data_IF_545425631251
#
_entry.id   IF_545425631251
#
_cell.length_a   1.000
_cell.length_b   1.000
_cell.length_c   1.000
_cell.angle_alpha   90.00
_cell.angle_beta   90.00
_cell.angle_gamma   90.00
#
_symmetry.space_group_name_H-M   'P 1'
#
loop_
_entity.id
_entity.type
_entity.pdbx_description
1 polymer ?
#
# COMPACT_ATOMS: atom_id res chain seq x y z
N UNK A 1 -14.70 6.40 17.48
CA UNK A 1 -16.19 6.28 17.48
C UNK A 1 -17.08 7.56 17.06
N UNK A 2 -17.47 8.16 15.87
CA UNK A 2 -17.68 8.61 15.84
C UNK A 2 -19.11 8.93 16.31
N UNK A 3 -19.55 9.87 17.32
CA UNK A 3 -20.28 10.15 18.46
C UNK A 3 -21.01 10.97 17.73
N UNK A 4 -22.23 10.76 17.16
CA UNK A 4 -23.39 12.03 16.90
C UNK A 4 -24.52 12.26 17.56
N UNK A 5 -24.98 12.98 18.81
CA UNK A 5 -25.63 13.36 19.42
C UNK A 5 -25.33 11.88 20.61
N UNK A 6 -24.49 11.75 21.33
CA UNK A 6 -24.07 10.73 22.41
C UNK A 6 -24.25 9.55 21.77
N UNK A 7 -25.01 9.39 20.38
CA UNK A 7 -25.06 8.26 19.95
C UNK A 7 -23.72 7.58 19.19
N UNK A 8 -23.75 6.19 19.03
CA UNK A 8 -22.27 5.44 18.33
C UNK A 8 -22.75 5.42 16.92
N UNK A 9 -22.30 5.17 16.14
CA UNK A 9 -22.61 4.81 14.63
C UNK A 9 -21.80 3.29 15.00
N UNK A 10 -22.63 2.33 14.76
CA UNK A 10 -21.87 0.76 14.26
C UNK A 10 -22.16 0.27 12.85
N UNK A 11 -20.93 0.05 12.51
CA UNK A 11 -21.20 -0.82 10.91
C UNK A 11 -20.92 -2.49 11.23
N UNK A 12 -21.84 -2.86 11.01
CA UNK A 12 -21.53 -4.29 10.85
C UNK A 12 -20.92 -4.55 9.58
N UNK A 13 -20.44 -5.60 9.76
CA UNK A 13 -19.21 -6.17 8.36
C UNK A 13 -18.74 -7.54 8.28
N UNK A 14 -18.24 -8.36 7.51
CA UNK A 14 -18.17 -9.75 7.51
C UNK A 14 -17.23 -9.85 8.52
N UNK A 15 -17.03 -10.79 8.74
CA UNK A 15 -15.95 -11.32 10.00
C UNK A 15 -14.41 -11.43 9.69
N UNK A 16 -13.45 -10.60 9.46
CA UNK A 16 -12.08 -10.54 9.17
C UNK A 16 -11.42 -11.69 9.78
N UNK A 17 -10.19 -12.15 9.49
CA UNK A 17 -8.81 -12.19 10.67
C UNK A 17 -7.87 -11.12 10.58
N UNK A 18 -6.65 -11.58 10.84
CA UNK A 18 -5.30 -10.87 10.89
C UNK A 18 -4.98 -10.09 9.47
N UNK A 19 -4.52 -8.91 9.31
CA UNK A 19 -4.08 -8.29 8.51
C UNK A 19 -2.65 -8.64 7.57
N UNK A 20 -2.60 -8.55 6.57
CA UNK A 20 -1.46 -8.72 5.68
C UNK A 20 -0.33 -8.30 6.63
N UNK A 21 -0.54 -7.11 7.16
CA UNK A 21 0.68 -6.35 7.86
C UNK A 21 0.91 -7.13 9.02
N UNK A 22 0.08 -8.37 10.06
CA UNK A 22 0.62 -8.90 10.55
C UNK A 22 1.08 -10.26 10.12
N UNK A 23 0.91 -10.85 9.31
CA UNK A 23 1.42 -12.07 8.63
C UNK A 23 2.75 -11.67 8.08
N UNK A 24 3.42 -10.62 7.37
CA UNK A 24 4.43 -9.63 7.11
C UNK A 24 5.00 -9.73 8.31
N UNK A 25 4.73 -9.53 9.51
CA UNK A 25 5.51 -9.05 10.76
C UNK A 25 6.06 -10.18 11.43
N UNK A 26 5.41 -11.27 11.28
CA UNK A 26 5.58 -12.69 11.63
C UNK A 26 6.88 -13.42 11.46
N UNK A 27 7.05 -13.09 9.33
CA UNK A 27 8.42 -13.52 8.99
C UNK A 27 9.37 -12.28 9.66
N UNK A 28 11.05 -13.57 10.04
CA UNK A 28 12.21 -13.38 10.13
C UNK A 28 12.43 -11.40 9.97
N UNK A 29 12.49 -11.71 8.42
CA UNK A 29 13.20 -10.76 7.52
C UNK A 29 12.20 -9.50 7.13
N UNK A 30 10.47 -9.72 7.52
CA UNK A 30 9.35 -9.30 6.89
C UNK A 30 9.29 -8.84 5.73
N UNK A 31 10.21 -10.34 4.76
CA UNK A 31 9.56 -10.41 3.45
C UNK A 31 8.58 -11.80 3.58
N UNK A 32 7.72 -11.46 2.42
CA UNK A 32 7.15 -13.05 1.93
C UNK A 32 7.41 -13.65 0.56
N UNK A 33 7.18 -14.76 0.57
CA UNK A 33 7.43 -15.31 -0.55
C UNK A 33 6.91 -14.71 -1.89
N UNK A 34 7.63 -14.33 -3.18
CA UNK A 34 6.73 -13.93 -4.60
C UNK A 34 5.10 -14.63 -4.96
N UNK A 35 5.20 -15.93 -4.53
CA UNK A 35 3.68 -16.32 -4.56
C UNK A 35 3.18 -15.55 -4.09
N UNK A 36 3.31 -15.35 -2.63
CA UNK A 36 1.43 -14.66 -1.59
C UNK A 36 1.90 -13.25 -2.17
N UNK A 37 2.99 -12.75 -2.61
CA UNK A 37 2.94 -11.32 -2.60
C UNK A 37 1.90 -11.13 -4.31
N UNK A 38 2.44 -11.89 -5.10
CA UNK A 38 1.63 -12.09 -6.31
C UNK A 38 -0.14 -12.15 -6.29
N UNK A 39 -0.33 -13.01 -5.64
CA UNK A 39 -1.60 -13.42 -4.99
C UNK A 39 -2.00 -11.87 -3.83
N UNK A 40 -1.28 -11.41 -3.14
CA UNK A 40 -2.11 -10.58 -2.57
C UNK A 40 -2.28 -9.14 -2.98
N UNK A 41 -1.45 -9.06 -3.97
CA UNK A 41 -1.37 -7.75 -4.99
C UNK A 41 -2.26 -7.94 -5.96
N UNK A 42 -2.46 -9.30 -6.51
CA UNK A 42 -3.44 -9.28 -7.73
C UNK A 42 -5.11 -9.61 -7.14
N UNK A 43 -5.38 -9.60 -5.89
CA UNK A 43 -6.92 -9.57 -5.11
C UNK A 43 -6.72 -7.94 -4.35
N UNK A 44 -5.84 -7.59 -4.38
CA UNK A 44 -6.32 -6.17 -4.09
C UNK A 44 -6.55 -5.02 -5.36
N UNK A 45 -5.29 -5.49 -6.06
CA UNK A 45 -5.37 -4.46 -7.94
C UNK A 45 -7.54 -5.41 -8.03
N UNK A 46 -7.97 -6.40 -8.48
CA UNK A 46 -9.11 -6.46 -8.58
C UNK A 46 -10.31 -5.92 -7.59
N UNK A 47 -9.95 -5.69 -6.53
CA UNK A 47 -10.40 -4.75 -5.29
C UNK A 47 -10.84 -3.31 -5.82
N UNK A 48 -9.37 -2.85 -5.77
CA UNK A 48 -8.88 -1.66 -6.40
C UNK A 48 -10.31 -1.15 -7.64
N UNK A 49 -9.55 -2.15 -9.02
CA UNK A 49 -10.61 -2.36 -9.98
C UNK A 49 -11.84 -2.05 -10.20
N UNK A 50 -12.54 -2.42 -9.16
CA UNK A 50 -14.19 -2.85 -8.91
C UNK A 50 -14.50 -1.73 -8.43
N UNK A 51 -13.88 -0.76 -7.55
CA UNK A 51 -14.42 0.56 -6.52
C UNK A 51 -13.73 1.97 -7.64
N UNK A 52 -12.46 1.12 -8.57
CA UNK A 52 -12.64 2.71 -9.38
C UNK A 52 -12.89 2.82 -10.26
N UNK A 53 -14.27 1.22 -11.04
CA UNK A 53 -15.39 1.96 -11.77
C UNK A 53 -16.61 2.58 -11.16
N UNK A 54 -16.68 2.36 -10.19
CA UNK A 54 -17.88 3.44 -9.48
C UNK A 54 -17.02 4.72 -8.65
N UNK A 55 -15.93 5.17 -9.69
CA UNK A 55 -15.14 6.25 -9.25
C UNK A 55 -15.19 6.66 -8.03
N UNK A 56 -14.46 5.94 -7.59
CA UNK A 56 -13.96 5.86 -5.83
C UNK A 56 -12.60 5.36 -5.83
N UNK A 57 -12.08 6.43 -4.86
CA UNK A 57 -10.58 6.35 -5.07
C UNK A 57 -10.21 6.49 -3.32
N UNK A 58 -9.46 5.02 -3.05
CA UNK A 58 -9.37 4.50 -1.60
C UNK A 58 -8.38 5.12 -0.47
N UNK A 59 -7.51 5.90 -1.16
CA UNK A 59 -6.62 7.13 -0.77
C UNK A 59 -5.68 6.35 0.55
N UNK A 60 -6.22 5.45 1.36
CA UNK A 60 -5.48 4.79 1.92
C UNK A 60 -4.82 3.27 2.12
N UNK A 61 -4.68 2.75 1.04
CA UNK A 61 -4.55 1.07 0.77
C UNK A 61 -3.09 0.61 1.29
N UNK A 62 -2.98 0.01 2.85
CA UNK A 62 -1.60 -0.11 3.59
C UNK A 62 -2.33 -1.63 3.17
N UNK A 63 -1.06 -2.28 4.64
CA UNK A 63 -0.98 -3.55 4.19
C UNK A 63 -1.79 -3.99 5.79
N UNK A 64 -1.66 -3.15 6.87
CA UNK A 64 -3.12 -3.05 7.53
C UNK A 64 -4.53 -2.91 6.89
N UNK A 65 -4.84 -2.46 6.47
CA UNK A 65 -6.30 -2.10 5.76
C UNK A 65 -6.44 -3.73 4.61
N UNK A 66 -5.62 -4.37 4.44
CA UNK A 66 -5.97 -5.98 3.93
C UNK A 66 -6.23 -7.08 4.62
N UNK A 67 -7.04 -7.26 4.93
CA UNK A 67 -7.25 -8.38 5.73
C UNK A 67 -8.03 -9.99 5.63
N UNK A 68 -7.41 -10.82 5.90
CA UNK A 68 -8.06 -12.22 5.49
C UNK A 68 -8.90 -12.35 5.57
N UNK A 69 -9.68 -12.79 4.66
CA UNK A 69 -11.21 -13.40 5.10
C UNK A 69 -11.07 -14.93 5.92
N UNK A 70 -12.17 -14.89 6.36
CA UNK A 70 -12.33 -15.93 8.02
C UNK A 70 -12.78 -17.71 6.99
N UNK A 71 -12.40 -18.00 6.54
CA UNK A 71 -13.00 -19.29 6.04
C UNK A 71 -13.19 -20.56 7.13
N UNK A 72 -12.13 -20.47 8.09
CA UNK A 72 -12.05 -21.44 9.38
C UNK A 72 -13.08 -21.25 9.96
N UNK A 73 -13.26 -19.86 10.25
CA UNK A 73 -14.76 -20.03 11.29
C UNK A 73 -15.88 -19.25 10.95
N UNK A 74 -15.90 -20.31 9.55
CA UNK A 74 -17.64 -20.01 8.90
C UNK A 74 -18.46 -20.65 9.57
N UNK A 75 -18.07 -21.89 10.26
CA UNK A 75 -19.01 -22.26 11.57
C UNK A 75 -18.97 -21.60 12.60
N UNK A 76 -19.98 -21.28 13.29
CA UNK A 76 -20.57 -20.84 14.39
C UNK A 76 -19.55 -21.48 15.58
N UNK A 77 -19.83 -22.68 15.59
CA UNK A 77 -19.48 -23.63 16.89
C UNK A 77 -17.63 -23.14 16.73
N UNK A 78 -16.71 -23.49 15.55
CA UNK A 78 -15.47 -22.81 15.95
C UNK A 78 -14.99 -21.72 16.68
N UNK A 79 -16.11 -20.58 16.47
CA UNK A 79 -15.95 -19.10 16.22
C UNK A 79 -16.02 -18.70 17.94
N UNK A 80 -16.89 -19.81 18.49
CA UNK A 80 -17.49 -19.68 19.91
C UNK A 80 -16.63 -20.11 20.97
N UNK A 81 -16.19 -21.83 20.33
CA UNK A 81 -15.24 -22.12 21.58
C UNK A 81 -13.74 -21.29 21.07
N UNK A 82 -13.41 -20.60 20.43
CA UNK A 82 -12.15 -19.66 20.15
C UNK A 82 -12.67 -18.89 21.24
N UNK A 83 -13.62 -18.08 21.34
CA UNK A 83 -14.34 -16.80 22.25
C UNK A 83 -13.89 -16.91 23.67
N UNK A 84 -14.54 -18.49 24.04
CA UNK A 84 -14.21 -18.99 25.43
C UNK A 84 -13.15 -19.45 25.92
N UNK A 85 -12.49 -19.59 25.10
CA UNK A 85 -10.74 -19.58 25.04
C UNK A 85 -9.98 -18.26 25.08
N UNK A 86 -10.67 -17.29 24.60
CA UNK A 86 -10.05 -16.07 24.45
C UNK A 86 -10.91 -14.88 24.78
N UNK A 87 -11.06 -14.42 25.77
CA UNK A 87 -11.83 -13.76 26.76
C UNK A 87 -11.85 -12.45 26.15
N UNK A 88 -12.69 -11.83 25.90
CA UNK A 88 -12.43 -10.28 25.89
C UNK A 88 -11.36 -9.81 26.70
N UNK A 89 -10.33 -8.88 26.48
CA UNK A 89 -9.27 -8.06 27.34
C UNK A 89 -9.85 -6.79 26.95
N UNK A 90 -9.68 -5.84 28.55
CA UNK A 90 -9.71 -4.79 28.45
C UNK A 90 -8.52 -4.03 28.99
N UNK A 91 -8.15 -2.56 28.28
CA UNK A 91 -6.99 -2.05 29.00
C UNK A 91 -7.54 -1.77 30.42
N UNK A 92 -6.33 -1.77 31.42
CA UNK A 92 -6.60 -1.80 32.78
C UNK A 92 -6.52 -0.08 33.55
N UNK A 93 -5.95 0.80 32.61
CA UNK A 93 -5.65 2.33 33.49
C UNK A 93 -6.86 2.77 32.28
N UNK A 94 -7.45 2.12 31.22
CA UNK A 94 -8.92 3.13 30.61
C UNK A 94 -10.17 2.45 30.50
N UNK A 95 -10.41 1.30 31.40
CA UNK A 95 -11.45 0.73 30.81
C UNK A 95 -12.04 0.60 29.63
N UNK A 96 -11.52 0.64 28.71
CA UNK A 96 -11.45 0.46 27.24
C UNK A 96 -11.68 -1.15 26.78
N UNK A 97 -12.17 -1.74 25.68
CA UNK A 97 -12.20 -3.28 25.10
C UNK A 97 -10.76 -2.88 24.30
N UNK A 98 -9.88 -3.82 24.70
CA UNK A 98 -8.81 -3.98 23.88
C UNK A 98 -8.89 -4.28 22.43
N UNK A 99 -8.31 -4.35 21.32
CA UNK A 99 -8.65 -4.96 20.18
C UNK A 99 -7.60 -6.21 20.06
N UNK A 100 -8.71 -7.47 19.66
CA UNK A 100 -8.20 -8.64 19.65
C UNK A 100 -8.35 -9.43 18.20
N UNK A 101 -7.89 -8.63 17.38
CA UNK A 101 -8.13 -9.80 15.59
C UNK A 101 -7.90 -10.99 16.05
N UNK A 102 -8.76 -11.36 15.21
CA UNK A 102 -9.01 -13.05 15.39
C UNK A 102 -8.04 -13.78 14.23
N UNK A 103 -7.07 -14.38 15.04
CA UNK A 103 -5.88 -14.77 14.14
C UNK A 103 -6.21 -15.57 12.71
N UNK A 104 -5.31 -15.21 11.95
CA UNK A 104 -5.64 -16.39 10.37
C UNK A 104 -5.08 -17.76 10.60
N UNK A 105 -5.02 -18.52 10.17
CA UNK A 105 -4.56 -19.97 9.92
C UNK A 105 -3.39 -19.83 8.78
N UNK A 106 -2.74 -18.64 8.39
CA UNK A 106 -1.85 -18.52 7.57
C UNK A 106 -1.10 -18.11 8.42
N UNK A 107 0.48 -18.55 7.74
CA UNK A 107 1.76 -18.19 8.22
C UNK A 107 2.93 -17.98 7.25
N UNK A 108 3.68 -17.15 7.24
CA UNK A 108 4.73 -17.10 6.24
C UNK A 108 5.47 -18.24 5.37
N UNK A 109 5.18 -19.47 6.19
CA UNK A 109 5.76 -20.69 5.82
C UNK A 109 4.72 -21.48 4.88
N UNK A 110 3.86 -20.67 4.77
CA UNK A 110 2.36 -21.69 4.01
C UNK A 110 2.50 -21.46 2.63
N UNK A 111 3.05 -23.06 2.13
CA UNK A 111 3.82 -23.46 0.83
C UNK A 111 2.50 -23.03 0.13
N UNK A 112 2.89 -22.79 -1.44
CA UNK A 112 2.72 -22.24 -2.41
C UNK A 112 1.04 -22.96 -2.77
N UNK A 113 1.56 -24.23 -2.68
CA UNK A 113 -0.27 -24.73 -3.07
C UNK A 113 -1.02 -24.46 -1.97
N UNK A 114 -1.02 -23.95 -0.90
CA UNK A 114 -2.10 -23.81 0.17
C UNK A 114 -2.40 -22.43 -0.18
N UNK A 115 -1.46 -21.54 -0.31
CA UNK A 115 -1.35 -19.61 -0.75
C UNK A 115 -2.15 -19.65 -1.50
N UNK A 116 -2.98 -20.61 -2.39
CA UNK A 116 -3.62 -20.59 -3.35
C UNK A 116 -5.29 -20.18 -2.57
N UNK A 117 -5.40 -20.97 -1.74
CA UNK A 117 -6.36 -20.92 -0.59
C UNK A 117 -6.39 -19.27 -0.01
N UNK A 118 -5.63 -18.66 0.42
CA UNK A 118 -5.98 -17.67 0.43
C UNK A 118 -6.43 -16.12 0.60
N UNK A 119 -7.86 -15.99 0.64
CA UNK A 119 -8.52 -14.69 0.22
C UNK A 119 -8.17 -13.39 1.27
N UNK A 120 -7.87 -12.07 0.61
CA UNK A 120 -7.69 -11.27 1.59
C UNK A 120 -8.43 -10.12 0.72
N UNK A 121 -9.53 -9.53 1.61
CA UNK A 121 -10.07 -8.27 1.16
C UNK A 121 -9.42 -6.67 1.61
N UNK A 122 -9.98 -5.76 0.60
CA UNK A 122 -9.58 -4.48 0.54
C UNK A 122 -10.62 -3.44 1.61
N UNK A 123 -10.36 -3.30 2.83
CA UNK A 123 -10.95 -3.14 4.15
C UNK A 123 -10.53 -1.12 3.86
N UNK A 124 -12.00 -0.45 5.09
CA UNK A 124 -11.53 1.05 5.85
C UNK A 124 -11.79 1.70 4.86
N UNK A 125 -12.73 1.90 4.38
CA UNK A 125 -13.29 3.13 3.43
C UNK A 125 -13.33 4.27 4.26
N UNK A 126 -12.70 4.63 5.68
CA UNK A 126 -12.93 5.74 6.40
C UNK A 126 -12.35 7.33 5.74
N UNK A 127 -11.15 7.07 4.86
CA UNK A 127 -10.62 7.69 4.33
C UNK A 127 -10.82 8.20 2.26
N UNK A 128 -11.86 7.42 2.05
CA UNK A 128 -12.15 6.77 0.93
C UNK A 128 -12.77 8.40 0.39
N UNK A 129 -13.22 8.66 -1.17
CA UNK A 129 -13.10 10.34 -1.57
C UNK A 129 -13.38 9.20 -3.12
N UNK A 130 -14.30 10.50 -3.65
CA UNK A 130 -15.16 10.20 -5.25
C UNK A 130 -13.68 10.69 -6.08
N UNK A 131 -13.53 10.31 -6.93
CA UNK A 131 -12.62 10.06 -8.34
C UNK A 131 -12.65 11.49 -8.75
N UNK A 132 -14.09 12.27 -8.80
CA UNK A 132 -14.70 13.18 -9.35
C UNK A 132 -14.67 14.39 -8.21
N UNK A 133 -13.80 15.53 -8.71
CA UNK A 133 -14.25 16.63 -7.71
C UNK A 133 -12.67 17.09 -7.12
N UNK A 134 -13.09 17.84 -5.52
CA UNK A 134 -12.29 18.26 -4.40
C UNK A 134 -11.82 17.43 -3.32
N UNK A 135 -11.23 16.56 -3.43
CA UNK A 135 -10.89 15.79 -1.86
C UNK A 135 -11.32 16.47 -1.12
N UNK A 136 -11.83 16.02 -0.27
CA UNK A 136 -12.26 16.96 1.24
C UNK A 136 -11.79 16.95 2.19
N UNK A 137 -10.15 16.41 2.58
CA UNK A 137 -9.47 16.50 3.11
C UNK A 137 -8.21 16.88 2.55
N UNK A 138 -7.31 17.11 3.64
CA UNK A 138 -5.75 16.99 3.19
C UNK A 138 -5.38 16.20 4.10
N UNK A 139 -3.60 15.21 3.64
CA UNK A 139 -3.01 14.36 4.41
C UNK A 139 -3.32 13.38 4.39
N UNK A 140 -3.92 12.95 3.42
CA UNK A 140 -4.52 11.27 3.77
C UNK A 140 -3.11 11.05 2.53
N UNK A 141 -2.83 9.26 2.72
CA UNK A 141 -1.69 8.67 2.63
C UNK A 141 -0.83 8.24 4.01
N UNK A 142 -0.41 7.61 4.31
CA UNK A 142 0.91 7.35 4.92
C UNK A 142 1.79 8.05 4.50
N UNK A 143 2.94 8.75 5.20
CA UNK A 143 3.88 9.24 4.14
C UNK A 143 5.12 8.17 3.47
N UNK A 144 4.55 6.97 3.81
CA UNK A 144 5.56 6.04 2.89
C UNK A 144 4.91 5.52 1.82
N UNK A 145 3.48 6.05 1.82
CA UNK A 145 2.30 5.51 0.68
C UNK A 145 2.37 6.55 -0.25
N UNK A 146 2.63 7.60 0.03
CA UNK A 146 2.29 9.22 -0.58
C UNK A 146 2.60 9.44 -1.56
N UNK A 147 2.10 9.10 -3.51
CA UNK A 147 2.08 9.58 -4.06
C UNK A 147 2.87 11.15 -4.37
N UNK A 148 3.59 11.72 -5.81
CA UNK A 148 3.95 12.99 -5.67
C UNK A 148 2.78 14.33 -5.74
N UNK A 149 1.92 13.84 -6.49
CA UNK A 149 0.37 14.53 -6.92
C UNK A 149 -0.05 15.00 -5.91
N UNK A 150 -0.42 14.16 -4.29
CA UNK A 150 -0.51 14.10 -3.49
C UNK A 150 0.75 15.33 -2.70
N UNK A 151 1.72 15.45 -2.62
CA UNK A 151 2.91 16.26 -2.02
C UNK A 151 2.51 17.56 -3.00
N UNK A 152 2.64 17.41 -4.20
CA UNK A 152 3.04 18.16 -5.22
C UNK A 152 1.08 19.34 -5.79
N UNK A 153 -0.09 18.37 -4.65
CA UNK A 153 -1.03 19.26 -5.47
C UNK A 153 -1.72 19.32 -6.97
N UNK A 154 -0.55 18.33 -7.17
CA UNK A 154 -0.88 18.84 -8.88
C UNK A 154 -1.90 17.78 -9.34
N UNK A 155 -2.53 16.65 -8.99
CA UNK A 155 -4.05 15.94 -9.19
C UNK A 155 -4.01 15.14 -8.94
N UNK A 156 -5.91 14.60 -8.43
CA UNK A 156 -6.24 13.33 -7.91
C UNK A 156 -6.63 12.36 -8.76
N UNK A 157 -6.83 11.41 -7.95
CA UNK A 157 -7.50 10.19 -8.81
C UNK A 157 -7.27 9.14 -8.20
N UNK A 158 -7.99 7.71 -9.20
CA UNK A 158 -7.97 6.16 -8.85
C UNK A 158 -5.49 5.91 -8.83
N UNK A 159 -5.36 6.57 -9.65
CA UNK A 159 -4.04 6.85 -9.83
C UNK A 159 -2.90 6.93 -8.02
N UNK A 160 -3.82 7.05 -7.43
CA UNK A 160 -3.43 7.49 -5.91
C UNK A 160 -2.88 5.76 -5.86
N UNK A 161 -4.32 5.03 -5.94
CA UNK A 161 -3.89 3.76 -5.18
C UNK A 161 -2.94 3.00 -6.02
N UNK A 162 -2.91 3.31 -7.28
CA UNK A 162 -1.77 2.25 -8.03
C UNK A 162 -0.47 2.60 -7.86
N UNK A 163 -0.05 4.05 -7.01
CA UNK A 163 1.22 3.98 -7.10
C UNK A 163 1.40 3.45 -5.21
N UNK A 164 0.43 3.26 -4.11
CA UNK A 164 0.84 2.61 -3.08
C UNK A 164 0.80 0.97 -3.26
N UNK A 165 0.20 0.55 -4.64
CA UNK A 165 0.08 -0.71 -5.27
C UNK A 165 1.90 -1.10 -5.61
N UNK A 166 2.06 -0.30 -6.21
CA UNK A 166 3.35 -0.17 -6.46
C UNK A 166 4.93 -0.20 -5.31
N UNK A 167 4.43 0.30 -4.20
CA UNK A 167 5.16 0.66 -2.87
C UNK A 167 4.86 -0.64 -2.00
N UNK A 168 3.73 -1.17 -1.54
CA UNK A 168 3.58 -2.30 -1.39
C UNK A 168 4.47 -3.60 -1.89
N UNK A 169 4.27 -3.77 -2.61
CA UNK A 169 4.95 -4.80 -3.82
C UNK A 169 6.25 -4.69 -3.19
N UNK A 170 7.14 -3.48 -3.14
CA UNK A 170 8.04 -3.75 -3.13
C UNK A 170 8.33 -4.01 -1.52
N UNK A 171 7.40 -3.56 -0.15
CA UNK A 171 7.68 -3.84 0.60
C UNK A 171 7.05 -5.48 1.46
N UNK A 172 6.13 -6.00 0.48
CA UNK A 172 6.22 -7.64 0.92
C UNK A 172 7.39 -8.38 0.03
N UNK A 173 8.18 -7.97 -0.72
CA UNK A 173 8.95 -9.04 -1.58
C UNK A 173 10.44 -8.54 -0.43
N UNK A 174 10.81 -7.47 -0.21
CA UNK A 174 11.90 -6.86 0.58
C UNK A 174 11.78 -6.85 1.54
N UNK A 175 10.42 -6.54 2.55
CA UNK A 175 10.25 -6.27 4.17
C UNK A 175 10.68 -4.86 4.69
N UNK A 176 11.21 -4.10 3.97
CA UNK A 176 11.22 -2.44 4.09
C UNK A 176 10.38 -2.00 3.48
N UNK A 177 10.01 -0.20 3.68
CA UNK A 177 9.25 0.72 3.00
C UNK A 177 9.96 0.93 1.71
N UNK A 178 9.47 0.82 0.51
CA UNK A 178 9.95 1.90 -0.61
C UNK A 178 10.59 3.23 -0.44
N UNK A 179 10.08 3.65 0.05
CA UNK A 179 10.07 5.24 0.69
C UNK A 179 10.45 5.32 2.10
N UNK A 180 11.16 5.88 2.58
CA UNK A 180 11.48 6.51 3.69
C UNK A 180 12.07 7.77 4.18
N UNK A 181 11.60 8.55 3.63
CA UNK A 181 11.83 10.01 3.69
C UNK A 181 12.67 10.65 5.00
N UNK A 182 13.72 11.45 5.16
CA UNK A 182 14.09 12.42 6.15
C UNK A 182 13.92 13.13 6.20
N UNK A 183 13.75 13.81 7.77
CA UNK A 183 13.69 15.39 7.75
C UNK A 183 15.11 16.17 7.43
N UNK A 184 15.77 16.83 6.79
CA UNK A 184 16.79 17.70 6.94
C UNK A 184 17.46 18.95 7.89
N UNK A 185 15.83 18.93 8.47
CA UNK A 185 16.11 19.97 9.46
C UNK A 185 16.04 21.56 8.52
N UNK A 186 17.31 21.90 8.37
CA UNK A 186 17.13 23.59 7.97
C UNK A 186 17.98 23.69 6.44
N UNK A 187 18.24 22.39 6.09
CA UNK A 187 18.46 22.75 4.98
C UNK A 187 17.24 21.60 3.90
N UNK A 188 16.49 20.75 3.81
CA UNK A 188 15.48 19.92 3.23
C UNK A 188 14.49 20.26 4.06
N UNK A 189 12.88 19.63 3.64
CA UNK A 189 12.01 19.07 4.25
C UNK A 189 11.65 17.42 3.68
N UNK A 190 10.86 17.12 5.01
CA UNK A 190 10.89 15.47 4.59
C UNK A 190 10.41 15.38 3.29
N UNK A 191 8.89 16.39 2.75
CA UNK A 191 8.36 16.19 1.35
C UNK A 191 9.49 16.53 0.27
N UNK A 192 10.38 17.26 0.43
CA UNK A 192 11.10 17.69 -0.82
C UNK A 192 12.36 16.42 -0.84
N UNK A 193 12.83 15.91 0.46
CA UNK A 193 13.32 14.29 -0.09
C UNK A 193 12.92 12.99 0.04
N UNK A 194 11.29 13.31 0.11
CA UNK A 194 10.43 11.92 -0.56
C UNK A 194 10.51 12.69 -2.35
N UNK A 195 10.43 13.38 -2.32
CA UNK A 195 10.32 13.84 -3.94
C UNK A 195 11.72 13.91 -4.93
N UNK A 196 12.71 13.59 -3.85
CA UNK A 196 14.06 13.11 -4.38
C UNK A 196 14.41 12.31 -4.59
N UNK A 197 13.88 10.95 -3.58
CA UNK A 197 14.01 9.63 -3.74
C UNK A 197 13.12 8.89 -4.61
N UNK A 198 11.60 9.45 -4.99
CA UNK A 198 11.01 9.07 -5.91
C UNK A 198 11.75 9.27 -7.31
N UNK A 199 11.96 10.55 -7.52
CA UNK A 199 13.22 11.18 -8.78
C UNK A 199 14.30 9.77 -8.89
N UNK A 200 15.27 9.51 -7.94
CA UNK A 200 16.52 8.85 -7.92
C UNK A 200 15.98 7.17 -8.14
N UNK A 201 14.94 6.84 -7.48
CA UNK A 201 14.23 5.44 -7.70
C UNK A 201 13.68 5.31 -9.11
N UNK A 202 12.99 5.99 -9.57
CA UNK A 202 12.29 5.83 -11.11
C UNK A 202 13.40 6.44 -12.21
N UNK A 203 14.18 7.17 -12.16
CA UNK A 203 15.31 7.94 -12.88
C UNK A 203 14.23 8.50 -13.42
N UNK A 204 12.95 9.35 -13.24
CA UNK A 204 12.89 10.42 -14.06
C UNK A 204 12.79 11.79 -13.37
N UNK A 205 12.14 12.76 -14.21
CA UNK A 205 12.06 14.26 -13.77
C UNK A 205 10.69 14.57 -14.03
N UNK A 206 9.93 15.76 -12.96
CA UNK A 206 8.65 15.86 -12.96
C UNK A 206 8.46 16.78 -14.29
N UNK A 207 7.73 16.10 -15.61
CA UNK A 207 7.28 17.07 -16.61
C UNK A 207 6.86 18.71 -16.32
N UNK A 208 7.35 19.69 -17.29
CA UNK A 208 6.96 20.60 -17.13
C UNK A 208 5.22 20.50 -16.88
N UNK A 209 4.58 19.73 -17.67
CA UNK A 209 2.94 19.35 -17.25
C UNK A 209 2.84 19.02 -16.27
N UNK A 210 3.61 18.38 -15.22
CA UNK A 210 3.34 17.98 -14.04
C UNK A 210 3.52 19.38 -13.23
N UNK A 211 4.32 20.13 -13.06
CA UNK A 211 4.78 21.32 -12.73
C UNK A 211 4.02 22.49 -12.41
N UNK A 212 3.37 22.61 -13.52
CA UNK A 212 2.79 23.62 -14.04
C UNK A 212 0.87 23.46 -13.38
N UNK A 213 0.66 22.44 -13.04
CA UNK A 213 -0.44 21.58 -12.12
C UNK A 213 0.14 21.97 -11.01
N UNK A 214 1.14 21.55 -10.32
CA UNK A 214 1.32 21.76 -8.84
C UNK A 214 1.08 22.81 -8.51
N UNK A 215 0.22 23.18 -6.99
CA UNK A 215 -0.66 24.29 -6.51
C UNK A 215 0.98 24.64 -5.69
N UNK A 216 1.52 23.45 -4.92
CA UNK A 216 2.70 23.34 -4.17
C UNK A 216 3.90 23.52 -4.95
N UNK A 217 4.18 23.89 -6.11
CA UNK A 217 5.69 23.84 -6.49
C UNK A 217 6.81 24.51 -6.20
N UNK A 218 6.37 25.43 -6.14
CA UNK A 218 7.12 27.10 -5.42
C UNK A 218 8.09 26.69 -4.11
N UNK A 219 7.42 25.44 -3.40
CA UNK A 219 8.15 25.17 -2.26
C UNK A 219 9.19 24.14 -2.53
N UNK A 220 8.99 23.31 -3.62
CA UNK A 220 9.84 22.36 -4.02
C UNK A 220 11.08 22.47 -4.95
N UNK A 221 10.44 23.22 -5.91
CA UNK A 221 10.82 23.22 -7.38
C UNK A 221 11.26 24.58 -7.64
N UNK A 222 12.70 25.00 -8.42
CA UNK A 222 13.00 26.60 -9.09
C UNK A 222 11.98 26.60 -10.54
N UNK A 223 12.62 27.33 -11.28
CA UNK A 223 11.94 27.69 -12.24
C UNK A 223 12.24 26.70 -13.52
N UNK A 224 13.31 25.86 -13.58
CA UNK A 224 13.65 25.34 -14.17
C UNK A 224 13.50 23.81 -14.16
N UNK A 225 12.51 23.34 -12.67
CA UNK A 225 12.55 22.11 -12.45
C UNK A 225 13.01 21.47 -11.67
N UNK A 226 13.99 21.76 -11.09
CA UNK A 226 15.10 20.98 -10.38
C UNK A 226 14.44 21.03 -8.91
N UNK A 227 14.99 20.74 -7.73
CA UNK A 227 14.71 20.62 -6.35
C UNK A 227 15.63 21.91 -5.74
N UNK A 228 14.74 22.78 -5.04
CA UNK A 228 14.86 23.95 -4.33
C UNK A 228 16.93 23.83 -3.63
N UNK A 229 16.73 22.94 -2.43
CA UNK A 229 17.71 22.48 -1.49
C UNK A 229 18.31 21.12 -1.89
N UNK A 230 18.14 20.62 -3.05
CA UNK A 230 18.84 18.99 -3.24
C UNK A 230 19.29 19.32 -4.87
N UNK A 231 20.62 19.33 -4.93
CA UNK A 231 21.39 19.42 -5.80
C UNK A 231 21.98 18.03 -6.87
N UNK A 232 22.20 17.42 -6.14
CA UNK A 232 22.65 15.91 -6.12
C UNK A 232 21.58 15.03 -5.91
N UNK A 233 21.04 13.87 -7.04
CA UNK A 233 19.97 12.94 -6.91
C UNK A 233 21.36 11.99 -7.43
N UNK A 234 20.99 10.67 -7.03
CA UNK A 234 21.56 9.48 -6.85
C UNK A 234 20.72 8.21 -7.32
N UNK A 235 20.60 8.34 -8.31
CA UNK A 235 19.59 7.10 -8.82
C UNK A 235 20.09 5.71 -8.43
N UNK A 236 18.83 5.01 -8.19
CA UNK A 236 19.49 3.62 -7.61
C UNK A 236 18.24 2.78 -8.58
N UNK A 237 18.48 2.12 -9.38
CA UNK A 237 17.56 0.92 -10.00
C UNK A 237 17.04 -0.17 -8.77
N UNK A 238 15.46 -0.20 -9.30
CA UNK A 238 14.81 -1.19 -8.77
C UNK A 238 15.61 -2.02 -8.54
N UNK A 239 15.90 -2.87 -9.19
CA UNK A 239 16.61 -4.18 -9.34
C UNK A 239 17.37 -4.37 -8.28
N UNK A 240 18.38 -3.33 -8.15
CA UNK A 240 20.03 -2.90 -7.84
C UNK A 240 18.86 -3.09 -6.04
N UNK A 241 18.19 -1.96 -5.83
CA UNK A 241 17.39 -1.94 -4.33
C UNK A 241 17.16 -3.43 -3.84
N UNK A 242 16.25 -3.74 -4.34
CA UNK A 242 15.89 -5.28 -4.14
C UNK A 242 16.95 -6.12 -4.36
N UNK A 243 17.62 -5.84 -5.30
CA UNK A 243 19.15 -7.34 -5.09
C UNK A 243 20.07 -6.83 -3.64
N UNK A 244 20.16 -5.58 -3.10
CA UNK A 244 21.09 -5.42 -1.83
C UNK A 244 20.04 -6.26 -0.88
N UNK A 245 19.13 -6.40 -0.91
CA UNK A 245 18.07 -7.19 0.72
C UNK A 245 18.50 -8.68 0.79
N UNK A 246 19.50 -9.68 -0.43
CA UNK A 246 19.48 -10.99 -0.64
C UNK A 246 18.18 -11.81 -0.15
N UNK A 247 17.05 -11.51 -0.65
CA UNK A 247 15.82 -11.60 -0.93
C UNK A 247 15.73 -13.29 -1.08
N UNK A 248 15.87 -14.12 0.01
CA UNK A 248 15.36 -15.79 0.24
C UNK A 248 14.44 -16.42 -0.76
N UNK A 249 14.76 -16.71 -2.08
CA UNK A 249 14.05 -17.55 -3.18
C UNK A 249 13.20 -16.81 -4.09
N UNK A 250 13.94 -15.48 -4.59
CA UNK A 250 13.28 -14.70 -5.30
C UNK A 250 14.80 -14.62 -6.44
N UNK A 251 14.27 -15.67 -7.49
CA UNK A 251 15.29 -15.86 -8.32
C UNK A 251 15.45 -14.19 -9.11
N UNK A 252 16.42 -13.97 -10.13
CA UNK A 252 16.63 -13.06 -10.89
C UNK A 252 15.90 -12.81 -12.03
N UNK A 253 14.82 -13.54 -12.43
CA UNK A 253 13.55 -13.48 -13.28
C UNK A 253 12.46 -12.35 -12.85
N UNK A 254 12.90 -13.10 -11.03
CA UNK A 254 11.33 -12.77 -10.39
C UNK A 254 11.69 -11.49 -10.47
N UNK A 255 12.99 -10.76 -9.83
CA UNK A 255 13.57 -9.20 -9.67
C UNK A 255 12.68 -8.40 -10.62
N UNK A 256 13.57 -8.57 -11.36
CA UNK A 256 12.99 -8.42 -13.23
C UNK A 256 12.03 -7.88 -13.16
N UNK A 257 11.18 -8.91 -13.37
CA UNK A 257 9.19 -9.15 -13.36
C UNK A 257 8.86 -7.86 -12.51
N UNK A 258 9.44 -8.28 -11.33
CA UNK A 258 8.56 -7.65 -10.09
C UNK A 258 9.25 -5.98 -10.25
N UNK A 259 10.23 -5.89 -10.69
CA UNK A 259 11.01 -4.46 -10.32
C UNK A 259 9.83 -3.25 -12.16
N UNK A 260 10.18 -4.45 -13.01
CA UNK A 260 8.50 -4.13 -14.16
C UNK A 260 7.49 -3.53 -13.53
N UNK A 261 7.35 -4.13 -12.71
CA UNK A 261 5.89 -4.56 -12.10
C UNK A 261 5.42 -2.79 -11.48
N UNK A 262 6.71 -2.69 -10.68
CA UNK A 262 6.86 -1.73 -10.16
C UNK A 262 7.21 -0.28 -10.33
N UNK A 263 7.84 -0.11 -11.08
CA UNK A 263 8.28 0.93 -12.26
C UNK A 263 6.74 1.43 -12.83
N UNK A 264 5.93 0.26 -13.43
CA UNK A 264 4.82 0.89 -13.84
C UNK A 264 4.13 1.34 -13.34
N UNK A 265 3.43 0.73 -11.68
CA UNK A 265 2.99 1.64 -11.10
C UNK A 265 3.35 3.08 -10.27
N UNK A 266 4.88 3.74 -10.39
CA UNK A 266 5.58 4.55 -9.85
C UNK A 266 5.78 5.59 -10.86
N UNK A 267 5.31 5.46 -11.75
CA UNK A 267 5.32 6.85 -12.81
C UNK A 267 5.46 8.17 -12.50
N UNK A 268 5.51 9.27 -12.17
CA UNK A 268 5.51 10.38 -11.60
C UNK A 268 4.90 11.22 -11.96
N UNK A 269 4.10 11.16 -13.56
CA UNK A 269 2.94 11.60 -13.67
C UNK A 269 1.68 10.57 -13.23
N UNK A 270 1.19 11.10 -12.55
CA UNK A 270 -0.12 9.74 -12.47
C UNK A 270 -1.16 9.79 -13.60
N UNK A 271 -1.44 10.69 -14.39
CA UNK A 271 -1.98 10.15 -15.70
C UNK A 271 -1.21 9.59 -16.76
N UNK A 272 -0.08 9.12 -16.59
CA UNK A 272 0.51 8.06 -16.87
C UNK A 272 0.52 6.49 -16.38
N UNK A 273 -0.58 6.65 -15.10
CA UNK A 273 -0.01 4.93 -14.36
C UNK A 273 -1.01 4.24 -14.87
N UNK A 274 -0.94 2.88 -15.49
CA UNK A 274 -1.99 2.30 -15.82
C UNK A 274 -2.94 2.31 -14.60
N UNK A 275 -4.10 1.51 -15.50
CA UNK A 275 -5.80 1.38 -14.70
C UNK A 275 -5.47 0.00 -13.25
N UNK A 276 -5.94 -0.31 -12.68
CA UNK A 276 -5.70 -1.56 -11.79
C UNK A 276 -6.15 -2.56 -12.80
N UNK A 277 -7.35 -2.33 -13.79
CA UNK A 277 -7.73 -3.17 -14.71
C UNK A 277 -6.60 -3.60 -15.46
N UNK A 278 -5.46 -2.87 -15.56
CA UNK A 278 -4.55 -3.25 -17.01
C UNK A 278 -3.35 -3.63 -16.27
N UNK A 279 -2.95 -3.21 -14.90
CA UNK A 279 -1.95 -4.22 -14.00
C UNK A 279 -2.36 -5.58 -13.72
N UNK A 280 -3.77 -5.86 -13.71
CA UNK A 280 -3.69 -7.37 -13.70
C UNK A 280 -3.50 -7.71 -15.01
N UNK A 281 -2.86 -7.69 -15.95
CA UNK A 281 -2.63 -7.97 -17.13
C UNK A 281 -0.88 -8.27 -17.18
N UNK A 282 -0.48 -7.95 -16.13
CA UNK A 282 1.16 -7.53 -16.63
C UNK A 282 1.78 -9.07 -16.05
N UNK A 283 3.14 -8.91 -16.84
CA UNK A 283 3.88 -10.29 -16.90
C UNK A 283 3.98 -10.98 -15.11
N UNK A 284 4.05 -10.58 -14.12
CA UNK A 284 4.37 -10.16 -12.72
C UNK A 284 3.27 -10.73 -12.43
N UNK A 285 2.17 -10.79 -12.61
CA UNK A 285 0.75 -11.03 -12.05
C UNK A 285 0.10 -12.01 -13.04
N UNK A 286 1.21 -13.23 -13.99
CA UNK A 286 0.51 -14.03 -14.70
C UNK A 286 0.45 -15.20 -13.95
N UNK A 287 1.59 -15.20 -13.05
CA UNK A 287 2.16 -16.51 -12.14
C UNK A 287 0.92 -16.25 -10.57
N UNK A 288 0.33 -15.19 -10.69
CA UNK A 288 -0.52 -15.27 -9.41
C UNK A 288 -1.75 -16.69 -9.69
N UNK A 289 -2.53 -17.08 -8.33
CA UNK A 289 -3.20 -17.53 -8.66
C UNK A 289 -4.55 -16.62 -8.95
N UNK A 290 -5.88 -17.47 -9.82
CA UNK A 290 -6.61 -16.82 -9.91
C UNK A 290 -7.97 -18.15 -9.53
N UNK A 291 -8.85 -17.57 -9.02
CA UNK A 291 -10.35 -18.54 -9.42
C UNK A 291 -11.13 -18.22 -10.21
#
# INVERSE_FOLDING_TARGET
SFTINEKHLCLTQPLYSTSVSALRRSAPTKSLPVYMVRNFIYMTLNALKTIHSLNIVHTDVKLDNILFTNERYALESALEKYLEENPSQVNPDTQIPESQPIPSEWTYETGAFQAERMTVSLIDFGHAEWAEGTPLGEGFCPISLRPPEVLLSSGFGTAIDIWAIGCLTFELLVGRWLFLPEDGGEDWSIEEDHLAKMMELTDQRFSKSVLDRAKNREKYFDGEGNLIHIDELIPVKIEQAMSNYNIPGLSQEDIAESADFIRACLHLDHEKRPTAGELLKHSFLKKAFHC
#
